data_IF_485823843310
#
_entry.id   IF_485823843310
#
_cell.length_a   1.000
_cell.length_b   1.000
_cell.length_c   1.000
_cell.angle_alpha   90.00
_cell.angle_beta   90.00
_cell.angle_gamma   90.00
#
_symmetry.space_group_name_H-M   'P 1'
#
loop_
_entity.id
_entity.type
_entity.pdbx_description
1 polymer ?
#
# COMPACT_ATOMS: atom_id res chain seq x y z
N UNK A 1 -12.02 -30.80 -8.75
CA UNK A 1 -10.83 -29.90 -7.90
C UNK A 1 -10.96 -28.94 -7.92
N UNK A 2 -11.09 -28.00 -7.08
CA UNK A 2 -11.14 -26.45 -7.50
C UNK A 2 -9.67 -25.98 -7.50
N UNK A 3 -9.11 -25.23 -8.40
CA UNK A 3 -8.18 -24.93 -8.74
C UNK A 3 -7.77 -22.83 -8.17
N UNK A 4 -6.69 -22.92 -6.91
CA UNK A 4 -6.34 -21.86 -6.08
C UNK A 4 -6.57 -20.55 -7.81
N UNK A 5 -6.99 -19.60 -7.13
CA UNK A 5 -7.21 -18.25 -7.97
C UNK A 5 -5.49 -17.60 -8.00
N UNK A 6 -5.19 -17.38 -9.07
CA UNK A 6 -4.44 -16.79 -9.33
C UNK A 6 -4.43 -15.39 -8.80
N UNK A 7 -3.88 -14.90 -7.69
CA UNK A 7 -3.85 -13.79 -6.74
C UNK A 7 -2.74 -12.65 -7.06
N UNK A 8 -2.64 -11.51 -7.15
CA UNK A 8 -1.75 -10.60 -6.22
C UNK A 8 -1.98 -10.11 -5.20
N UNK A 9 -1.46 -10.30 -4.49
CA UNK A 9 -1.52 -9.57 -2.97
C UNK A 9 -0.43 -8.58 -2.76
N UNK A 10 -1.07 -7.38 -2.36
CA UNK A 10 -0.83 -5.99 -2.42
C UNK A 10 -1.29 -5.58 -0.65
N UNK A 11 0.57 -5.97 0.17
CA UNK A 11 0.62 -5.48 1.09
C UNK A 11 1.32 -3.95 1.54
N UNK A 12 0.88 -3.34 2.04
CA UNK A 12 0.81 -1.46 2.40
C UNK A 12 0.01 -1.39 3.50
N UNK A 13 1.29 -0.45 4.22
CA UNK A 13 1.02 0.17 5.30
C UNK A 13 1.07 2.11 4.73
N UNK A 14 0.94 1.95 4.10
CA UNK A 14 0.91 3.56 3.47
C UNK A 14 2.12 4.64 3.79
N UNK A 15 3.18 3.87 3.59
CA UNK A 15 4.91 4.35 2.92
C UNK A 15 5.78 3.06 2.35
N UNK A 16 5.15 1.50 2.78
CA UNK A 16 5.62 0.53 2.06
C UNK A 16 4.56 -0.38 1.58
N UNK A 17 5.11 -1.03 0.60
CA UNK A 17 4.31 -1.88 0.18
C UNK A 17 4.73 -2.91 -0.81
N UNK A 18 4.50 -4.41 -0.68
CA UNK A 18 4.85 -5.34 -1.50
C UNK A 18 3.79 -6.01 -2.36
N UNK A 19 4.51 -6.66 -3.28
CA UNK A 19 3.36 -7.33 -4.16
C UNK A 19 4.00 -8.63 -4.19
N UNK A 20 3.13 -9.58 -4.12
CA UNK A 20 3.26 -10.85 -3.78
C UNK A 20 2.22 -11.90 -4.26
N UNK A 21 3.05 -12.97 -4.79
CA UNK A 21 2.44 -14.17 -5.28
C UNK A 21 2.39 -15.28 -4.39
N UNK A 22 1.36 -16.20 -4.74
CA UNK A 22 1.29 -17.30 -4.00
C UNK A 22 1.60 -18.38 -5.34
N UNK A 23 2.61 -19.12 -5.11
CA UNK A 23 3.25 -19.85 -6.12
C UNK A 23 1.87 -21.50 -6.22
N UNK A 24 1.77 -21.88 -7.21
CA UNK A 24 0.59 -22.78 -7.52
C UNK A 24 1.25 -24.31 -7.03
N UNK A 25 2.65 -24.72 -7.15
CA UNK A 25 3.02 -25.63 -7.04
C UNK A 25 3.27 -25.79 -5.40
N UNK A 26 3.79 -24.87 -4.48
CA UNK A 26 3.86 -25.35 -3.12
C UNK A 26 2.97 -24.36 -2.34
N UNK A 27 1.88 -23.80 -2.74
CA UNK A 27 1.34 -22.61 -1.83
C UNK A 27 2.16 -21.82 -1.32
N UNK A 28 3.79 -21.25 -1.44
CA UNK A 28 4.40 -20.31 -0.69
C UNK A 28 4.24 -19.08 -1.50
N UNK A 29 3.73 -18.10 -0.36
CA UNK A 29 4.18 -16.65 -0.99
C UNK A 29 5.50 -16.38 -0.55
N UNK A 30 5.77 -15.64 -2.05
CA UNK A 30 7.34 -14.84 -2.63
C UNK A 30 6.77 -13.84 -2.70
N UNK A 31 7.66 -12.05 -2.27
CA UNK A 31 7.45 -11.04 -2.57
C UNK A 31 8.08 -10.83 -3.98
N UNK A 32 7.27 -10.42 -5.24
CA UNK A 32 7.96 -10.12 -6.21
C UNK A 32 8.51 -8.36 -6.73
N UNK A 33 7.78 -7.68 -6.18
CA UNK A 33 7.97 -6.21 -5.75
C UNK A 33 8.26 -5.92 -4.51
N UNK A 34 8.95 -4.81 -4.69
CA UNK A 34 8.50 -3.91 -3.18
C UNK A 34 8.57 -2.49 -3.54
N UNK A 35 8.06 -1.60 -2.94
CA UNK A 35 8.45 -0.12 -2.64
C UNK A 35 8.47 0.27 -1.37
N UNK A 36 9.21 1.52 -1.11
CA UNK A 36 9.84 1.94 -0.01
C UNK A 36 9.76 3.44 -0.27
N UNK A 37 8.43 4.01 0.48
CA UNK A 37 8.86 5.50 0.09
C UNK A 37 8.49 6.19 1.59
N UNK A 38 9.33 5.48 2.50
CA UNK A 38 9.09 5.71 4.21
C UNK A 38 10.43 6.96 4.36
N UNK A 39 11.57 6.83 3.66
CA UNK A 39 12.47 8.26 3.62
C UNK A 39 11.94 9.21 3.09
N UNK A 40 11.35 9.30 1.98
CA UNK A 40 10.55 10.16 1.43
C UNK A 40 8.97 10.55 2.31
N UNK A 41 8.79 10.45 3.01
CA UNK A 41 7.86 10.87 3.67
C UNK A 41 8.35 11.55 5.13
N UNK A 42 9.71 10.83 5.56
CA UNK A 42 10.51 11.39 6.80
C UNK A 42 11.07 13.00 6.00
N UNK A 43 11.20 12.95 5.27
CA UNK A 43 11.86 13.87 4.39
C UNK A 43 10.95 15.04 4.53
N UNK A 44 9.56 14.37 3.98
CA UNK A 44 8.53 15.89 3.55
C UNK A 44 7.89 16.90 5.33
N UNK A 45 7.83 15.53 6.30
CA UNK A 45 7.48 15.97 7.22
C UNK A 45 8.98 16.71 7.72
N UNK A 46 10.17 16.03 7.84
CA UNK A 46 11.34 17.51 8.30
C UNK A 46 11.25 18.63 7.67
N UNK A 47 11.35 18.65 6.32
CA UNK A 47 11.45 19.97 5.65
C UNK A 47 10.07 20.77 6.59
N UNK A 48 8.97 20.29 6.03
CA UNK A 48 7.63 21.20 7.22
C UNK A 48 8.18 21.56 8.24
N UNK A 49 8.84 20.66 9.18
CA UNK A 49 9.40 21.46 10.60
C UNK A 49 10.52 22.38 10.68
N UNK A 50 11.18 21.90 9.37
CA UNK A 50 12.19 23.17 8.93
C UNK A 50 11.61 24.34 8.54
N UNK A 51 10.60 24.80 7.42
CA UNK A 51 9.97 25.78 7.15
C UNK A 51 9.64 26.11 8.28
N UNK A 52 8.47 25.68 9.29
CA UNK A 52 7.60 26.33 10.59
C UNK A 52 8.74 26.59 11.38
N UNK A 53 9.90 26.66 11.44
CA UNK A 53 10.19 26.37 12.66
C UNK A 53 10.95 27.65 11.99
N UNK A 54 11.61 28.10 10.87
CA UNK A 54 12.37 29.00 10.28
C UNK A 54 11.43 30.12 9.96
N UNK A 55 9.99 30.04 9.75
CA UNK A 55 8.94 30.87 9.59
C UNK A 55 8.23 31.26 11.20
N UNK A 56 8.97 31.14 12.57
CA UNK A 56 8.23 31.11 13.48
C UNK A 56 8.07 32.94 13.71
N UNK A 57 8.58 34.09 13.03
CA UNK A 57 8.83 35.07 13.12
C UNK A 57 7.63 36.01 12.31
N UNK A 58 7.10 34.51 10.94
CA UNK A 58 6.26 35.57 10.39
C UNK A 58 4.78 35.79 10.97
N UNK A 59 4.05 37.08 10.65
CA UNK A 59 3.24 37.00 11.19
C UNK A 59 2.16 36.29 10.31
N UNK A 60 2.45 35.60 9.35
CA UNK A 60 1.62 34.57 8.99
C UNK A 60 0.54 34.06 10.11
N UNK A 61 -0.41 33.35 9.96
CA UNK A 61 -1.35 32.30 10.37
C UNK A 61 -0.69 31.39 10.94
N UNK A 62 -0.59 30.52 12.41
CA UNK A 62 -0.31 29.30 12.42
C UNK A 62 -1.34 28.43 11.94
N UNK A 63 -2.73 28.55 11.65
CA UNK A 63 -3.44 27.61 10.98
C UNK A 63 -3.38 27.66 9.55
N UNK A 64 -2.92 28.37 9.13
CA UNK A 64 -2.47 28.74 7.41
C UNK A 64 -1.32 27.76 7.28
N UNK A 65 -0.05 27.77 8.07
CA UNK A 65 1.12 27.00 7.72
C UNK A 65 0.19 25.32 8.45
N UNK A 66 0.22 25.29 9.85
CA UNK A 66 -0.53 24.27 9.84
C UNK A 66 -1.52 22.92 8.57
N UNK A 67 -1.80 24.09 8.09
CA UNK A 67 -2.76 23.41 6.90
C UNK A 67 -2.42 23.00 5.83
N UNK A 68 -0.91 23.89 5.30
CA UNK A 68 -0.23 23.45 4.21
C UNK A 68 0.84 22.26 4.35
N UNK A 69 1.09 22.29 5.76
CA UNK A 69 1.98 21.23 6.18
C UNK A 69 1.05 19.20 6.20
N UNK A 70 0.09 19.50 6.36
CA UNK A 70 -0.85 18.62 6.38
C UNK A 70 -1.13 18.47 4.53
N UNK A 71 -1.32 19.33 4.44
CA UNK A 71 -1.71 19.14 2.75
C UNK A 71 -0.69 18.73 1.65
N UNK A 72 0.43 19.13 2.08
CA UNK A 72 1.89 18.05 2.01
C UNK A 72 2.34 16.78 2.00
N UNK A 73 1.85 16.52 2.99
CA UNK A 73 2.24 14.75 3.97
C UNK A 73 1.38 14.19 3.20
N UNK A 74 -0.38 14.81 3.42
CA UNK A 74 -1.38 13.77 2.55
C UNK A 74 -1.28 14.20 0.94
N UNK A 75 -0.88 14.92 0.12
CA UNK A 75 -0.47 14.73 -1.42
C UNK A 75 0.65 13.33 -1.47
N UNK A 76 1.41 13.70 -0.16
CA UNK A 76 2.79 12.52 -0.61
C UNK A 76 2.41 10.93 -0.56
N UNK A 77 1.28 11.06 0.56
CA UNK A 77 0.75 9.66 0.72
C UNK A 77 -0.15 9.48 -0.20
N UNK A 78 -1.14 10.36 -0.92
CA UNK A 78 -1.56 10.17 -1.70
C UNK A 78 -1.00 9.65 -3.29
N UNK A 79 0.36 10.34 -3.22
CA UNK A 79 0.97 10.00 -4.81
C UNK A 79 1.52 8.49 -3.98
N UNK A 80 2.00 8.08 -3.08
CA UNK A 80 2.31 6.81 -2.77
C UNK A 80 1.23 5.65 -3.02
N UNK A 81 0.36 6.13 -2.76
CA UNK A 81 -0.75 5.60 -2.75
C UNK A 81 -1.71 5.08 -4.03
N UNK A 82 -1.10 5.85 -5.37
CA UNK A 82 -1.93 5.96 -6.64
C UNK A 82 -0.30 5.22 -7.55
N UNK A 83 1.05 5.35 -6.71
CA UNK A 83 1.86 4.55 -7.21
C UNK A 83 1.66 3.23 -6.69
N UNK A 84 1.21 2.27 -5.62
CA UNK A 84 1.06 1.10 -5.62
C UNK A 84 -0.36 0.82 -6.30
N UNK A 85 -1.23 1.35 -6.27
CA UNK A 85 -2.79 1.13 -7.22
C UNK A 85 -1.60 0.77 -8.42
N UNK A 86 -0.97 1.84 -9.33
CA UNK A 86 -0.21 1.74 -10.94
C UNK A 86 0.62 0.20 -11.11
N UNK A 87 1.15 0.38 -10.06
CA UNK A 87 2.34 -1.04 -10.11
C UNK A 87 1.44 -2.37 -9.68
N UNK A 88 0.08 -2.49 -9.18
CA UNK A 88 -0.47 -3.45 -8.91
C UNK A 88 -1.23 -3.61 -9.99
N UNK A 89 -1.78 -2.64 -11.31
CA UNK A 89 -2.51 -2.71 -11.79
C UNK A 89 -1.15 -3.87 -13.14
N UNK A 90 -0.41 -3.03 -13.34
CA UNK A 90 0.52 -3.48 -14.37
C UNK A 90 1.14 -4.64 -13.72
N UNK A 91 1.59 -5.22 -12.64
CA UNK A 91 1.79 -6.12 -12.60
C UNK A 91 0.94 -7.43 -12.67
N UNK A 92 -0.24 -7.22 -12.07
CA UNK A 92 -1.59 -7.70 -11.98
C UNK A 92 -1.92 -8.51 -13.63
N UNK A 93 -2.18 -6.86 -14.92
CA UNK A 93 -1.79 -7.92 -15.99
C UNK A 93 -0.73 -8.64 -16.99
N UNK A 94 0.31 -8.00 -16.36
CA UNK A 94 1.66 -8.78 -16.70
C UNK A 94 1.86 -9.56 -16.61
N UNK A 95 1.42 -10.15 -15.34
CA UNK A 95 1.33 -11.56 -14.79
C UNK A 95 0.32 -12.41 -14.90
N UNK A 96 -0.74 -12.10 -15.48
CA UNK A 96 -2.00 -12.51 -15.81
C UNK A 96 -2.52 -13.19 -14.69
N UNK A 97 -2.41 -12.64 -13.32
CA UNK A 97 -3.38 -12.57 -12.43
C UNK A 97 -4.85 -12.66 -12.74
N UNK A 98 -5.41 -13.24 -11.78
CA UNK A 98 -7.20 -13.00 -11.83
C UNK A 98 -7.72 -11.75 -11.34
N UNK A 99 -7.07 -11.37 -10.54
CA UNK A 99 -7.49 -9.89 -9.54
C UNK A 99 -6.60 -9.61 -8.48
N UNK A 100 -6.35 -8.65 -7.49
CA UNK A 100 -5.50 -8.35 -6.28
C UNK A 100 -6.54 -8.68 -5.43
N UNK A 101 -5.83 -9.34 -3.99
CA UNK A 101 -6.33 -9.13 -2.80
C UNK A 101 -5.30 -8.06 -1.91
N UNK A 102 -6.28 -7.21 -1.46
CA UNK A 102 -5.21 -6.16 -0.89
C UNK A 102 -5.54 -6.59 0.84
N UNK A 103 -4.13 -6.27 1.35
CA UNK A 103 -3.62 -5.78 2.89
C UNK A 103 -3.25 -4.71 3.09
N UNK A 104 -3.94 -4.43 3.91
CA UNK A 104 -3.91 -3.15 4.33
C UNK A 104 -4.57 -2.81 6.10
N UNK A 105 -3.94 -1.92 6.62
CA UNK A 105 -4.36 -1.28 7.72
C UNK A 105 -5.99 -1.08 7.37
N UNK A 106 -7.29 -0.73 7.69
CA UNK A 106 -8.72 -0.80 7.57
C UNK A 106 -9.12 0.90 7.10
N UNK A 107 -7.76 1.46 7.52
CA UNK A 107 -7.78 3.12 7.10
C UNK A 107 -7.56 3.43 5.28
N UNK A 108 -6.85 2.68 5.25
CA UNK A 108 -6.24 2.87 3.71
C UNK A 108 -6.63 1.84 3.20
N UNK A 109 -7.71 0.74 3.27
CA UNK A 109 -8.10 0.41 2.27
C UNK A 109 -9.80 0.54 1.36
N UNK A 110 -9.73 1.58 1.99
CA UNK A 110 -11.31 2.31 1.19
C UNK A 110 -10.33 3.23 -0.15
N UNK A 111 -9.94 3.88 -0.01
CA UNK A 111 -8.87 4.53 -0.61
C UNK A 111 -8.64 3.79 -1.85
N UNK A 112 -7.61 2.86 -1.16
CA UNK A 112 -7.09 2.14 -1.52
C UNK A 112 -7.68 1.24 -2.94
N UNK A 113 -8.57 0.69 -2.66
CA UNK A 113 -9.61 -0.45 -3.19
C UNK A 113 -10.10 0.64 -4.53
N UNK A 114 -10.17 2.01 -4.14
CA UNK A 114 -11.23 3.18 -5.17
C UNK A 114 -10.23 3.54 -6.43
N UNK A 115 -8.58 3.76 -6.37
CA UNK A 115 -7.47 3.54 -7.07
C UNK A 115 -7.28 2.28 -7.83
N UNK A 116 -7.83 1.30 -7.21
CA UNK A 116 -7.52 -0.19 -8.25
C UNK A 116 -8.45 -0.56 -8.97
N UNK A 117 -9.81 -0.53 -8.34
CA UNK A 117 -11.19 -1.36 -8.52
C UNK A 117 -10.95 -1.19 -10.22
N UNK A 118 -11.12 0.30 -10.66
CA UNK A 118 -11.71 0.83 -11.78
C UNK A 118 -10.78 -0.12 -12.77
N UNK A 119 -9.63 -0.18 -12.33
CA UNK A 119 -8.86 -1.16 -13.73
C UNK A 119 -8.23 -2.49 -13.27
N UNK A 120 -8.62 -3.36 -12.01
CA UNK A 120 -7.62 -4.24 -11.83
C UNK A 120 -9.17 -5.13 -10.70
N UNK A 121 -10.05 -6.08 -11.54
CA UNK A 121 -10.61 -6.87 -9.97
C UNK A 121 -10.04 -6.89 -8.41
N UNK A 122 -10.95 -6.57 -7.70
CA UNK A 122 -10.52 -6.37 -6.21
C UNK A 122 -11.34 -7.50 -5.63
N UNK A 123 -10.79 -8.82 -5.40
CA UNK A 123 -10.86 -10.30 -5.39
C UNK A 123 -11.35 -10.45 -3.60
N UNK A 124 -10.66 -9.64 -2.69
CA UNK A 124 -11.09 -9.24 -1.71
C UNK A 124 -10.05 -8.40 -0.42
N UNK A 125 -10.10 -8.30 0.97
CA UNK A 125 -9.43 -7.10 1.21
C UNK A 125 -9.40 -8.02 2.79
N UNK A 126 -8.04 -7.82 3.34
CA UNK A 126 -7.99 -7.71 4.87
C UNK A 126 -7.18 -6.64 5.83
N UNK A 127 -7.90 -6.15 6.82
CA UNK A 127 -7.63 -4.95 7.69
C UNK A 127 -5.77 -5.47 8.58
N UNK A 128 -5.61 -5.80 7.83
CA UNK A 128 -4.14 -5.73 8.71
C UNK A 128 -2.48 -5.25 8.14
N UNK A 129 -1.80 -5.10 8.86
CA UNK A 129 -0.75 -4.37 8.28
C UNK A 129 0.26 -5.74 8.29
N UNK A 130 0.50 -6.19 7.24
CA UNK A 130 1.50 -7.06 7.02
C UNK A 130 2.98 -6.60 5.71
N UNK A 131 3.46 -5.59 6.53
CA UNK A 131 4.23 -5.42 5.58
C UNK A 131 5.92 -5.86 6.15
N UNK A 132 6.00 -6.30 7.06
CA UNK A 132 6.94 -6.49 8.01
C UNK A 132 6.74 -8.09 8.26
N UNK A 133 6.01 -8.60 7.72
CA UNK A 133 5.70 -10.76 8.37
C UNK A 133 6.70 -10.99 7.12
N UNK A 134 7.77 -11.60 7.16
CA UNK A 134 8.24 -12.59 5.81
C UNK A 134 8.07 -13.45 5.33
N UNK A 135 8.20 -13.19 4.13
CA UNK A 135 7.29 -14.28 3.22
C UNK A 135 6.86 -15.64 3.64
N UNK A 136 7.60 -16.28 4.10
CA UNK A 136 7.47 -17.72 4.66
C UNK A 136 6.30 -18.34 5.70
N UNK A 137 6.36 -16.94 6.04
CA UNK A 137 5.04 -16.54 7.44
C UNK A 137 3.44 -16.05 7.17
N UNK A 138 3.84 -15.43 5.81
CA UNK A 138 2.65 -14.58 5.06
C UNK A 138 1.24 -16.10 4.60
N UNK A 139 2.02 -17.39 4.56
CA UNK A 139 0.69 -18.34 4.65
C UNK A 139 -0.28 -18.52 5.48
N UNK A 140 0.06 -18.17 7.19
CA UNK A 140 -0.69 -17.95 8.01
C UNK A 140 -1.80 -17.25 8.02
N UNK A 141 -1.66 -16.36 7.57
CA UNK A 141 -2.34 -15.16 7.48
C UNK A 141 -3.18 -14.80 6.46
N UNK A 142 -2.62 -15.34 5.58
CA UNK A 142 -3.53 -15.21 4.01
C UNK A 142 -3.83 -16.22 3.41
N UNK A 143 -3.93 -17.37 3.76
CA UNK A 143 -4.31 -18.69 2.91
C UNK A 143 -5.52 -18.69 3.33
N UNK A 144 -6.21 -18.43 4.81
CA UNK A 144 -7.70 -18.70 4.84
C UNK A 144 -8.53 -17.36 4.41
N UNK A 145 -7.92 -16.58 4.75
CA UNK A 145 -8.78 -15.59 4.20
C UNK A 145 -9.11 -15.04 2.48
N UNK A 146 -8.17 -15.45 1.65
CA UNK A 146 -7.93 -15.50 0.21
C UNK A 146 -8.51 -16.63 -0.29
N UNK A 147 -8.74 -18.14 0.63
CA UNK A 147 -8.92 -19.18 -0.31
C UNK A 147 -9.80 -19.73 -0.07
N UNK A 148 -9.67 -19.52 1.54
CA UNK A 148 -11.13 -19.99 2.16
C UNK A 148 -10.40 -21.68 3.17
N UNK A 149 -9.13 -21.67 2.84
CA UNK A 149 -8.60 -23.10 3.11
C UNK A 149 -7.79 -22.97 4.46
#
# INVERSE_FOLDING_TARGET
>A
MSRLRKLLFVLTDGGRARFVECRAADREFVTVEALDHTHALLDVRAKQRGAEAGRSFEAGSPDRHKLGREDGLRAAKEAFMAEVAERATHLCASGEFEGVFLVSPRRLAGPLRSQIADRTPVAGALGKDLTKIPDHELREWLIEPAFGL
#
